data_IF_985545248805
#
_entry.id   IF_985545248805
#
_cell.length_a   1.000
_cell.length_b   1.000
_cell.length_c   1.000
_cell.angle_alpha   90.00
_cell.angle_beta   90.00
_cell.angle_gamma   90.00
#
_symmetry.space_group_name_H-M   'P 1'
#
loop_
_entity.id
_entity.type
_entity.pdbx_description
1 polymer ?
#
# COMPACT_ATOMS: atom_id res chain seq x y z
N UNK A 1 24.65 2.35 1.97
CA UNK A 1 23.52 1.69 2.49
C UNK A 1 23.41 0.76 1.11
N UNK A 2 22.81 -0.28 0.95
CA UNK A 2 22.35 -1.05 -0.16
C UNK A 2 21.07 -0.45 -1.26
N UNK A 3 20.61 -0.21 -2.01
CA UNK A 3 19.49 -0.24 -2.45
C UNK A 3 18.59 -0.79 -2.23
N UNK A 4 17.74 -0.40 -1.80
CA UNK A 4 16.41 -1.42 -1.45
C UNK A 4 16.14 -1.87 -2.79
N UNK A 5 15.20 -2.74 -3.18
CA UNK A 5 14.76 -3.41 -4.69
C UNK A 5 13.29 -3.64 -4.64
N UNK A 6 12.67 -3.88 -5.33
CA UNK A 6 10.80 -3.92 -5.43
C UNK A 6 11.24 -5.94 -4.26
N UNK A 7 12.36 -6.65 -4.54
CA UNK A 7 12.86 -7.87 -3.72
C UNK A 7 12.57 -7.77 -2.60
N UNK A 8 12.95 -6.80 -1.67
CA UNK A 8 13.09 -6.73 -0.39
C UNK A 8 11.61 -6.67 -0.03
N UNK A 9 10.65 -5.77 -0.35
CA UNK A 9 9.26 -5.86 0.02
C UNK A 9 8.80 -7.13 0.32
N UNK A 10 9.24 -8.09 -0.82
CA UNK A 10 8.17 -9.42 -0.66
C UNK A 10 7.97 -10.10 0.51
N UNK A 11 6.45 -10.56 0.39
CA UNK A 11 5.32 -10.80 1.62
C UNK A 11 4.58 -9.99 2.13
N UNK A 12 4.01 -10.49 2.56
CA UNK A 12 2.59 -9.96 3.48
C UNK A 12 3.21 -8.72 4.58
N UNK A 13 2.03 -7.63 4.43
CA UNK A 13 2.45 -6.63 5.09
C UNK A 13 0.48 -6.29 5.70
N UNK A 14 0.63 -5.91 6.90
CA UNK A 14 -0.35 -5.10 7.54
C UNK A 14 -0.49 -3.96 7.83
N UNK A 15 -1.53 -3.44 6.92
CA UNK A 15 -1.28 -1.98 6.80
C UNK A 15 -1.80 -1.29 8.31
N UNK A 16 -0.90 -0.15 9.19
CA UNK A 16 -1.28 -0.21 10.30
C UNK A 16 -1.69 1.70 10.14
N UNK A 17 -1.31 2.39 9.26
CA UNK A 17 -2.16 3.60 9.00
C UNK A 17 -1.84 3.99 7.83
N UNK A 18 -2.99 5.26 7.34
CA UNK A 18 -2.85 5.78 5.96
C UNK A 18 -2.66 7.01 6.23
N UNK A 19 -2.35 8.06 5.71
CA UNK A 19 -2.36 9.53 5.90
C UNK A 19 -4.40 9.77 5.48
N UNK A 20 -4.38 11.12 6.28
CA UNK A 20 -5.79 11.22 5.92
C UNK A 20 -7.01 10.62 5.56
N UNK A 21 -6.64 8.88 6.75
CA UNK A 21 -8.16 7.87 5.89
C UNK A 21 -7.50 7.12 7.92
N UNK A 22 -8.91 7.10 8.25
CA UNK A 22 -9.51 6.56 9.66
C UNK A 22 -9.70 4.41 8.62
N UNK A 23 -8.28 3.70 9.71
CA UNK A 23 -8.80 2.20 9.43
C UNK A 23 -9.17 1.84 10.47
N UNK A 24 -10.06 2.10 11.49
CA UNK A 24 -10.49 1.09 12.57
C UNK A 24 -12.19 0.90 12.02
N UNK A 25 -12.64 1.35 11.28
CA UNK A 25 -13.94 0.18 10.92
C UNK A 25 -13.92 -0.21 9.93
N UNK A 26 -12.64 -0.66 9.28
CA UNK A 26 -12.87 -1.34 8.01
C UNK A 26 -11.54 -2.74 8.29
N UNK A 27 -11.16 -3.23 9.80
CA UNK A 27 -10.69 -3.78 10.25
C UNK A 27 -8.84 -3.54 9.81
N UNK A 28 -8.47 -5.25 9.68
CA UNK A 28 -6.96 -5.31 9.26
C UNK A 28 -7.15 -5.48 7.64
N UNK A 29 -6.14 -4.23 6.97
CA UNK A 29 -6.36 -4.34 5.74
C UNK A 29 -4.82 -4.81 5.58
N UNK A 30 -4.70 -6.16 4.77
CA UNK A 30 -3.73 -6.89 4.42
C UNK A 30 -2.69 -6.14 2.76
N UNK A 31 -1.78 -6.18 2.78
CA UNK A 31 -0.43 -6.07 1.43
C UNK A 31 0.23 -6.94 1.24
N UNK A 32 0.18 -7.80 0.14
CA UNK A 32 1.11 -8.54 -0.22
C UNK A 32 1.90 -8.34 -0.99
N UNK A 33 3.07 -8.36 -1.22
CA UNK A 33 3.80 -7.83 -2.61
C UNK A 33 4.44 -9.30 -3.02
N UNK A 34 4.72 -9.38 -4.34
CA UNK A 34 5.67 -10.34 -4.83
C UNK A 34 5.87 -10.17 -6.52
N UNK A 35 6.87 -10.03 -6.74
CA UNK A 35 7.98 -9.69 -7.74
C UNK A 35 7.30 -8.46 -8.50
N UNK A 36 7.67 -7.49 -7.65
CA UNK A 36 6.95 -6.00 -8.52
C UNK A 36 5.36 -5.98 -9.26
N UNK A 37 5.07 -6.92 -7.87
CA UNK A 37 3.10 -6.70 -8.00
C UNK A 37 2.38 -6.61 -6.54
N UNK A 38 1.99 -5.25 -6.17
CA UNK A 38 1.28 -5.55 -5.03
C UNK A 38 -0.28 -5.74 -5.43
N UNK A 39 -0.52 -6.77 -4.45
CA UNK A 39 -2.37 -7.05 -3.91
C UNK A 39 -2.25 -6.66 -2.50
N UNK A 40 -3.46 -5.71 -2.84
CA UNK A 40 -3.94 -5.15 -1.55
C UNK A 40 -5.40 -5.46 -1.48
N UNK A 41 -5.87 -5.05 0.10
CA UNK A 41 -7.15 -5.20 0.62
C UNK A 41 -7.35 -3.79 0.86
N UNK A 42 -8.32 -3.59 -0.04
CA UNK A 42 -8.73 -1.73 0.33
C UNK A 42 -10.02 -2.07 1.50
N UNK A 43 -10.42 -0.89 1.78
CA UNK A 43 -11.78 -0.85 2.84
C UNK A 43 -13.16 -1.50 2.09
N UNK A 44 -13.22 -1.48 0.99
CA UNK A 44 -14.57 -2.16 0.80
C UNK A 44 -13.55 -3.35 -0.72
N UNK A 45 -12.70 -2.97 -1.25
CA UNK A 45 -12.22 -3.88 -2.59
C UNK A 45 -10.97 -4.28 -2.40
N UNK A 46 -10.88 -5.51 -2.95
CA UNK A 46 -9.23 -6.00 -2.92
C UNK A 46 -8.84 -5.16 -4.83
N UNK A 47 -7.53 -4.82 -4.23
CA UNK A 47 -6.75 -4.02 -6.12
C UNK A 47 -5.37 -4.83 -6.20
N UNK A 48 -5.02 -4.62 -6.97
CA UNK A 48 -3.61 -5.21 -7.32
C UNK A 48 -3.27 -3.83 -8.30
N UNK A 49 -1.76 -3.72 -8.16
CA UNK A 49 -0.97 -3.12 -9.26
C UNK A 49 0.05 -3.63 -9.17
N UNK A 50 1.16 -2.89 -10.21
CA UNK A 50 2.42 -2.67 -10.31
C UNK A 50 3.23 -1.61 -10.07
N UNK A 51 4.36 -1.62 -9.99
CA UNK A 51 5.62 -1.28 -9.80
C UNK A 51 6.96 -1.62 -10.18
N UNK A 52 7.74 -0.39 -10.75
CA UNK A 52 8.88 -0.88 -11.34
C UNK A 52 9.95 -1.83 -10.49
N UNK A 53 11.11 -1.80 -11.12
CA UNK A 53 12.47 -2.44 -10.00
C UNK A 53 12.63 -1.62 -9.00
N UNK A 54 12.83 -0.19 -9.59
CA UNK A 54 13.18 1.06 -8.86
C UNK A 54 11.86 1.41 -7.84
N UNK A 55 12.72 1.31 -6.46
CA UNK A 55 11.86 1.99 -5.18
C UNK A 55 11.73 3.57 -4.49
N UNK A 56 12.60 4.44 -5.06
CA UNK A 56 12.63 6.21 -5.70
C UNK A 56 12.02 6.90 -6.17
N UNK A 57 11.88 6.12 -7.30
CA UNK A 57 10.94 7.27 -8.13
C UNK A 57 9.61 6.31 -9.18
N UNK A 58 9.56 5.59 -7.48
CA UNK A 58 8.54 4.19 -8.59
C UNK A 58 7.24 5.00 -8.47
N UNK A 59 5.95 4.68 -9.44
CA UNK A 59 4.38 4.63 -9.59
C UNK A 59 4.12 3.32 -9.83
N UNK A 60 3.24 3.07 -9.13
CA UNK A 60 1.80 2.25 -9.13
C UNK A 60 0.79 2.19 -10.39
N UNK A 61 0.93 1.37 -11.47
CA UNK A 61 -0.17 1.34 -12.47
C UNK A 61 0.19 0.27 -13.17
N UNK A 62 -1.06 -0.32 -13.91
CA UNK A 62 -2.44 -0.20 -13.50
C UNK A 62 -2.58 -0.35 -12.18
N UNK A 63 -3.64 0.37 -11.76
CA UNK A 63 -4.88 -0.19 -10.44
C UNK A 63 -6.06 -1.10 -11.34
N UNK A 64 -6.22 -2.32 -11.19
CA UNK A 64 -7.17 -3.08 -11.30
C UNK A 64 -8.00 -3.53 -9.78
N UNK A 65 -9.15 -2.57 -9.82
CA UNK A 65 -9.68 -3.09 -8.78
C UNK A 65 -10.73 -4.06 -8.29
N UNK A 66 -10.88 -5.19 -8.10
CA UNK A 66 -11.73 -5.62 -8.00
C UNK A 66 -13.40 -5.65 -7.41
N UNK A 67 -14.02 -6.47 -8.17
CA UNK A 67 -15.86 -6.27 -8.81
C UNK A 67 -16.47 -6.20 -6.81
N UNK A 68 -17.13 -5.27 -6.71
CA UNK A 68 -18.17 -5.54 -5.80
C UNK A 68 -18.83 -3.87 -5.27
N UNK A 69 -19.79 -3.97 -4.42
CA UNK A 69 -20.52 -2.39 -3.75
C UNK A 69 -20.54 -2.77 -2.65
N UNK A 70 -19.82 -1.38 -1.25
CA UNK A 70 -20.17 -1.31 -0.40
C UNK A 70 -21.19 -0.05 -0.46
N UNK A 71 -21.55 0.20 0.84
CA UNK A 71 -22.21 1.54 1.53
C UNK A 71 -21.24 2.65 0.80
N UNK A 72 -21.91 3.82 0.29
CA UNK A 72 -21.82 5.10 -0.61
C UNK A 72 -20.72 5.57 0.28
N UNK A 73 -20.49 5.71 2.02
CA UNK A 73 -19.56 5.83 2.72
C UNK A 73 -17.97 5.33 3.03
N UNK A 74 -18.17 4.12 2.39
CA UNK A 74 -16.71 3.46 2.22
C UNK A 74 -16.49 3.23 1.26
N UNK A 75 -17.17 3.17 0.28
CA UNK A 75 -16.84 3.92 -1.59
C UNK A 75 -15.86 5.14 -1.07
N UNK A 76 -16.46 5.81 -0.81
CA UNK A 76 -15.89 7.47 -0.58
C UNK A 76 -14.49 7.53 -0.28
N UNK A 77 -14.50 6.74 1.07
CA UNK A 77 -13.22 6.37 1.76
C UNK A 77 -12.14 5.38 0.78
N UNK A 78 -12.79 4.14 0.16
CA UNK A 78 -12.08 3.44 -0.96
C UNK A 78 -10.97 4.19 -1.58
N UNK A 79 -11.83 5.34 -2.37
CA UNK A 79 -11.76 6.04 -3.35
C UNK A 79 -10.34 6.82 -3.05
N UNK A 80 -10.42 7.43 -1.70
CA UNK A 80 -9.42 8.48 -0.54
C UNK A 80 -8.23 7.47 -0.66
N UNK A 81 -8.32 6.36 0.01
CA UNK A 81 -7.29 5.26 -0.23
C UNK A 81 -6.40 5.26 -1.04
N UNK A 82 -7.06 4.46 -2.67
CA UNK A 82 -6.46 4.27 -3.71
C UNK A 82 -6.06 5.46 -4.12
N UNK A 83 -6.26 6.59 -3.86
CA UNK A 83 -5.54 7.88 -4.07
C UNK A 83 -4.67 8.47 -3.48
N UNK A 84 -4.53 8.36 -2.07
CA UNK A 84 -2.90 8.12 -1.27
C UNK A 84 -1.99 7.05 -2.10
N UNK A 85 -2.30 5.61 -2.18
CA UNK A 85 -1.45 4.79 -3.29
C UNK A 85 -1.33 5.42 -4.08
N UNK A 86 -1.95 5.65 -5.25
CA UNK A 86 -1.49 6.27 -6.27
C UNK A 86 -0.53 7.57 -6.51
N UNK A 87 -0.20 8.25 -5.53
CA UNK A 87 0.56 9.00 -4.84
C UNK A 87 1.74 8.87 -4.45
N UNK A 88 2.21 7.46 -3.78
CA UNK A 88 3.47 6.99 -3.52
C UNK A 88 4.24 6.91 -4.55
N UNK A 89 5.17 7.65 -4.82
CA UNK A 89 6.73 7.53 -5.35
C UNK A 89 7.78 7.27 -4.97
N UNK A 90 8.04 6.39 -3.30
CA UNK A 90 8.66 6.00 -2.51
C UNK A 90 8.35 5.13 -1.87
N UNK A 91 9.25 4.21 -1.75
CA UNK A 91 9.10 2.99 -0.73
C UNK A 91 10.18 3.06 0.23
N UNK A 92 10.44 2.80 1.32
CA UNK A 92 11.33 2.53 2.36
C UNK A 92 10.96 1.27 3.54
N UNK A 93 11.87 0.55 4.18
CA UNK A 93 11.75 0.08 5.66
C UNK A 93 12.76 0.37 6.36
N UNK A 94 11.76 0.74 7.39
CA UNK A 94 12.25 2.11 8.47
C UNK A 94 12.83 1.04 9.51
N UNK A 95 13.60 1.55 10.54
CA UNK A 95 14.64 0.91 11.08
C UNK A 95 14.07 -0.52 11.85
N UNK A 96 12.91 -0.48 12.60
CA UNK A 96 11.94 -1.45 13.12
C UNK A 96 11.10 -2.20 11.94
N UNK A 97 11.62 -2.33 10.63
CA UNK A 97 11.17 -3.30 9.91
C UNK A 97 10.02 -2.67 9.48
N UNK A 98 9.52 -1.77 9.67
CA UNK A 98 8.40 -1.13 9.02
C UNK A 98 8.35 -0.67 7.59
N UNK A 99 7.37 -1.34 6.42
CA UNK A 99 7.23 -0.82 5.45
C UNK A 99 6.55 0.94 5.09
N UNK A 100 7.64 1.76 5.07
CA UNK A 100 6.73 3.18 5.24
C UNK A 100 6.49 3.49 2.97
N UNK A 101 5.82 3.97 3.09
CA UNK A 101 5.53 4.45 1.25
C UNK A 101 5.07 5.90 1.59
N UNK A 102 5.89 6.74 0.60
CA UNK A 102 5.78 8.01 0.71
C UNK A 102 5.62 8.83 -0.34
N UNK A 103 5.44 10.21 -0.45
CA UNK A 103 4.98 10.67 -1.55
C UNK A 103 6.30 11.79 -1.44
N UNK A 104 6.89 12.09 -2.12
CA UNK A 104 8.51 13.01 -1.92
C UNK A 104 9.19 12.29 -0.60
N UNK A 105 8.77 13.38 0.16
CA UNK A 105 9.38 13.28 2.04
C UNK A 105 8.28 13.07 2.88
N UNK A 106 6.70 13.01 2.34
CA UNK A 106 6.06 13.09 3.84
C UNK A 106 5.48 10.99 3.36
N UNK A 107 5.43 11.21 4.64
CA UNK A 107 4.72 9.34 5.03
C UNK A 107 3.33 9.54 4.84
N UNK A 108 2.99 8.53 3.92
CA UNK A 108 1.49 8.86 3.30
C UNK A 108 1.13 7.44 3.82
N UNK A 109 1.80 6.26 4.27
CA UNK A 109 1.46 4.72 4.76
C UNK A 109 2.46 3.97 5.76
N UNK A 110 2.31 3.36 6.37
CA UNK A 110 2.92 2.80 7.30
C UNK A 110 2.21 0.91 7.83
N UNK A 111 3.13 0.14 7.23
CA UNK A 111 2.64 -0.96 7.27
C UNK A 111 3.48 -1.92 8.12
N UNK A 112 2.72 -3.29 8.66
CA UNK A 112 4.27 -4.07 9.13
C UNK A 112 4.25 -5.12 8.69
N UNK A 113 5.01 -5.71 9.13
CA UNK A 113 5.15 -7.08 7.95
C UNK A 113 4.87 -8.21 8.83
N UNK A 114 3.78 -8.79 8.12
CA UNK A 114 3.43 -10.08 8.79
C UNK A 114 4.53 -11.03 9.02
N UNK A 115 5.18 -11.96 10.09
CA UNK A 115 5.51 -12.53 10.52
C UNK A 115 4.80 -13.96 10.37
N UNK A 116 4.81 -15.11 9.92
CA UNK A 116 4.26 -16.09 9.69
C UNK A 116 4.30 -17.07 11.29
#
# INVERSE_FOLDING_TARGET
>A
MAALTAENFDGAWIVQEVKDIDLQPFGELRFDFDNGTLYGSGPCRSFTTTFGPDVENLMFSPFDIGGGLCDEETMIVEREFLQQIGLVNRMDIGADGQLVMYNFDQPLLRAKRLDG
#
